data_IF_481029337383
#
_entry.id   IF_481029337383
#
_cell.length_a   1.000
_cell.length_b   1.000
_cell.length_c   1.000
_cell.angle_alpha   90.00
_cell.angle_beta   90.00
_cell.angle_gamma   90.00
#
_symmetry.space_group_name_H-M   'P 1'
#
loop_
_entity.id
_entity.type
_entity.pdbx_description
1 polymer ?
#
# COMPACT_ATOMS: atom_id res chain seq x y z
N UNK A 1 -28.74 -10.75 -12.69
CA UNK A 1 -28.15 -11.76 -12.81
C UNK A 1 -27.48 -11.91 -14.36
N UNK A 2 -26.46 -11.44 -14.83
CA UNK A 2 -25.94 -11.01 -15.98
C UNK A 2 -25.40 -12.07 -16.57
N UNK A 3 -24.92 -13.05 -16.96
CA UNK A 3 -24.52 -14.65 -16.62
C UNK A 3 -25.93 -15.79 -17.37
N UNK A 4 -25.66 -15.59 -18.84
CA UNK A 4 -26.59 -17.00 -18.96
C UNK A 4 -25.92 -17.90 -19.93
N UNK A 5 -25.88 -18.80 -19.75
CA UNK A 5 -26.00 -20.06 -20.40
C UNK A 5 -25.83 -20.37 -21.95
N UNK A 6 -24.64 -21.15 -22.52
CA UNK A 6 -24.98 -21.08 -23.90
C UNK A 6 -24.99 -22.77 -24.10
N UNK A 7 -25.81 -23.34 -24.20
CA UNK A 7 -26.05 -24.58 -24.36
C UNK A 7 -25.54 -25.25 -25.86
N UNK A 8 -24.60 -26.04 -26.54
CA UNK A 8 -24.17 -26.28 -27.73
C UNK A 8 -22.67 -27.67 -27.03
N UNK A 9 -22.52 -28.12 -28.48
CA UNK A 9 -21.40 -29.06 -28.24
C UNK A 9 -19.98 -28.61 -28.45
N UNK A 10 -19.32 -28.75 -28.26
CA UNK A 10 -18.64 -27.71 -27.59
C UNK A 10 -17.31 -27.05 -26.77
N UNK A 11 -16.47 -26.37 -26.48
CA UNK A 11 -15.89 -25.82 -24.85
C UNK A 11 -17.17 -25.32 -24.56
N UNK A 12 -17.57 -25.39 -23.22
CA UNK A 12 -18.35 -24.98 -22.34
C UNK A 12 -18.12 -23.25 -22.48
N UNK A 13 -19.33 -22.38 -22.38
CA UNK A 13 -19.12 -21.08 -22.95
C UNK A 13 -20.41 -20.48 -22.03
N UNK A 14 -20.61 -19.43 -21.59
CA UNK A 14 -21.54 -18.21 -20.60
C UNK A 14 -21.65 -17.05 -21.64
N UNK A 15 -22.37 -16.42 -21.79
CA UNK A 15 -23.01 -14.94 -22.82
C UNK A 15 -23.07 -14.58 -21.37
N UNK A 16 -22.08 -12.96 -21.21
CA UNK A 16 -21.95 -12.36 -20.25
C UNK A 16 -22.64 -10.83 -20.79
N UNK A 17 -23.63 -10.00 -19.86
CA UNK A 17 -24.42 -8.87 -20.42
C UNK A 17 -24.12 -7.87 -19.36
N UNK A 18 -23.94 -6.95 -19.91
CA UNK A 18 -23.78 -5.36 -19.05
C UNK A 18 -25.14 -4.71 -18.82
N UNK A 19 -25.03 -4.95 -17.76
CA UNK A 19 -26.66 -4.48 -16.71
C UNK A 19 -26.44 -3.18 -16.89
N UNK A 20 -25.24 -2.30 -17.35
CA UNK A 20 -26.01 -0.62 -17.50
C UNK A 20 -25.90 -0.59 -18.84
N UNK A 21 -25.46 -1.49 -20.14
CA UNK A 21 -25.87 -0.92 -21.42
C UNK A 21 -26.44 -2.25 -22.40
N UNK A 22 -26.21 -3.21 -22.01
CA UNK A 22 -26.66 -4.48 -22.66
C UNK A 22 -25.48 -4.72 -23.56
N UNK A 23 -24.17 -4.47 -23.36
CA UNK A 23 -23.16 -5.36 -24.23
C UNK A 23 -23.18 -6.58 -23.88
N UNK A 24 -23.13 -7.62 -24.67
CA UNK A 24 -22.80 -8.57 -24.81
C UNK A 24 -21.20 -9.34 -24.73
N UNK A 25 -21.07 -10.23 -24.09
CA UNK A 25 -19.76 -10.64 -24.48
C UNK A 25 -19.72 -12.36 -24.27
N UNK A 26 -18.85 -13.41 -25.15
CA UNK A 26 -18.78 -14.58 -24.97
C UNK A 26 -17.63 -14.83 -24.33
N UNK A 27 -17.67 -15.44 -23.28
CA UNK A 27 -16.26 -16.25 -22.51
C UNK A 27 -16.74 -17.67 -22.33
N UNK A 28 -15.53 -18.36 -22.15
CA UNK A 28 -15.25 -19.90 -21.94
C UNK A 28 -15.49 -20.16 -20.46
N UNK A 29 -16.28 -21.34 -19.48
CA UNK A 29 -16.01 -21.35 -18.53
C UNK A 29 -16.17 -22.74 -18.16
N UNK A 30 -15.95 -23.28 -17.46
CA UNK A 30 -16.48 -24.18 -17.04
C UNK A 30 -17.57 -24.54 -15.95
N UNK A 31 -19.02 -25.47 -15.91
CA UNK A 31 -19.84 -25.39 -15.27
C UNK A 31 -19.63 -26.51 -14.04
N UNK A 32 -19.93 -25.41 -12.84
CA UNK A 32 -19.71 -26.34 -11.62
C UNK A 32 -21.99 -27.36 -11.61
N UNK A 33 -21.36 -28.11 -10.83
CA UNK A 33 -22.66 -29.01 -10.32
C UNK A 33 -23.08 -28.41 -8.73
N UNK A 34 -24.48 -28.09 -8.61
CA UNK A 34 -25.12 -27.57 -7.32
C UNK A 34 -25.77 -28.70 -7.60
N UNK A 35 -25.96 -28.32 -5.76
CA UNK A 35 -27.35 -29.61 -5.14
C UNK A 35 -28.24 -28.87 -6.45
N UNK A 36 -29.11 -30.36 -6.64
CA UNK A 36 -30.47 -30.51 -7.46
C UNK A 36 -29.99 -30.39 -9.22
N UNK A 37 -28.88 -30.94 -9.20
CA UNK A 37 -28.44 -31.47 -10.81
C UNK A 37 -28.72 -30.46 -12.04
N UNK A 38 -28.23 -29.16 -11.25
CA UNK A 38 -28.43 -28.27 -12.00
C UNK A 38 -26.88 -27.75 -12.74
N UNK A 39 -26.41 -27.66 -13.48
CA UNK A 39 -25.15 -27.33 -14.07
C UNK A 39 -25.18 -26.03 -14.43
N UNK A 40 -24.40 -25.27 -13.50
CA UNK A 40 -24.34 -23.39 -13.59
C UNK A 40 -23.26 -23.11 -14.02
N UNK A 41 -22.96 -22.27 -15.06
CA UNK A 41 -21.82 -21.19 -15.14
C UNK A 41 -20.57 -21.55 -14.45
N UNK A 42 -19.63 -21.64 -13.75
CA UNK A 42 -18.72 -20.43 -12.75
C UNK A 42 -18.78 -19.71 -12.94
N UNK A 43 -19.78 -18.66 -12.35
CA UNK A 43 -19.56 -17.29 -12.29
C UNK A 43 -18.41 -16.83 -11.57
N UNK A 44 -17.63 -17.22 -10.68
CA UNK A 44 -15.98 -16.83 -10.12
C UNK A 44 -15.20 -16.70 -11.22
N UNK A 45 -15.27 -18.06 -11.99
CA UNK A 45 -14.08 -18.28 -13.10
C UNK A 45 -14.41 -17.17 -14.28
N UNK A 46 -15.86 -16.62 -14.43
CA UNK A 46 -16.27 -15.49 -15.54
C UNK A 46 -15.57 -14.46 -14.95
N UNK A 47 -16.29 -14.27 -13.28
CA UNK A 47 -16.13 -12.75 -13.00
C UNK A 47 -14.10 -12.21 -13.47
N UNK A 48 -13.54 -13.61 -13.06
CA UNK A 48 -12.16 -13.12 -12.83
C UNK A 48 -11.57 -12.97 -14.60
N UNK A 49 -12.19 -13.77 -15.51
CA UNK A 49 -11.84 -13.67 -16.85
C UNK A 49 -12.49 -12.04 -17.37
N UNK A 50 -13.25 -11.60 -17.09
CA UNK A 50 -13.99 -10.70 -17.34
C UNK A 50 -13.25 -9.12 -16.52
N UNK A 51 -13.12 -9.40 -15.04
CA UNK A 51 -12.31 -8.29 -14.79
C UNK A 51 -11.22 -8.05 -15.50
N UNK A 52 -10.25 -9.42 -15.95
CA UNK A 52 -8.68 -8.99 -16.81
C UNK A 52 -8.78 -8.48 -17.54
N UNK A 53 -10.55 -8.15 -18.49
CA UNK A 53 -10.63 -7.79 -20.12
C UNK A 53 -11.36 -6.32 -19.44
N UNK A 54 -11.29 -5.75 -18.33
CA UNK A 54 -11.48 -4.31 -18.11
C UNK A 54 -13.30 -4.00 -17.48
N UNK A 55 -13.65 -4.85 -17.34
CA UNK A 55 -15.13 -5.12 -16.61
C UNK A 55 -14.61 -5.13 -15.22
N UNK A 56 -16.00 -4.99 -14.48
CA UNK A 56 -15.87 -4.51 -13.05
C UNK A 56 -17.54 -4.76 -12.68
N UNK A 57 -17.03 -5.63 -10.89
CA UNK A 57 -17.91 -6.01 -10.83
C UNK A 57 -18.51 -4.75 -9.79
N UNK A 58 -19.36 -4.44 -9.74
CA UNK A 58 -20.06 -3.42 -8.42
C UNK A 58 -21.36 -3.39 -8.04
N UNK A 59 -21.43 -3.97 -6.57
CA UNK A 59 -22.69 -4.17 -6.08
C UNK A 59 -23.26 -4.93 -6.77
N UNK A 60 -22.87 -5.96 -6.90
CA UNK A 60 -23.35 -7.76 -7.71
C UNK A 60 -24.00 -7.23 -9.33
N UNK A 61 -23.49 -6.24 -9.83
CA UNK A 61 -23.84 -5.81 -11.10
C UNK A 61 -22.68 -5.58 -11.75
N UNK A 62 -22.35 -6.39 -12.87
CA UNK A 62 -21.24 -6.08 -14.25
C UNK A 62 -21.31 -5.43 -15.02
N UNK A 63 -20.36 -4.50 -15.24
CA UNK A 63 -20.14 -3.46 -16.06
C UNK A 63 -19.38 -3.63 -16.83
N UNK A 64 -19.42 -3.38 -18.14
CA UNK A 64 -18.70 -3.24 -18.77
C UNK A 64 -17.38 -1.65 -18.98
N UNK A 65 -15.94 -1.77 -19.77
CA UNK A 65 -15.16 -0.99 -19.09
C UNK A 65 -15.81 0.39 -19.83
N UNK A 66 -16.76 0.15 -20.80
CA UNK A 66 -17.71 1.91 -20.69
C UNK A 66 -18.47 2.30 -19.71
N UNK A 67 -19.18 1.76 -19.47
CA UNK A 67 -20.23 1.75 -18.03
C UNK A 67 -19.62 1.86 -16.95
N UNK A 68 -18.24 1.17 -16.82
CA UNK A 68 -17.26 1.34 -16.02
C UNK A 68 -17.21 2.82 -15.73
N UNK A 69 -16.03 3.11 -16.93
CA UNK A 69 -15.42 4.40 -17.13
C UNK A 69 -16.44 5.32 -17.06
N UNK A 70 -17.73 5.56 -17.06
CA UNK A 70 -18.74 6.63 -17.08
C UNK A 70 -19.35 6.58 -15.82
N UNK A 71 -19.23 5.35 -14.62
CA UNK A 71 -19.68 5.49 -13.57
C UNK A 71 -18.57 6.16 -12.62
N UNK A 72 -17.45 5.71 -12.89
CA UNK A 72 -16.27 6.33 -12.71
C UNK A 72 -16.32 7.92 -12.44
N UNK A 73 -15.97 8.05 -13.90
CA UNK A 73 -16.17 9.77 -14.37
C UNK A 73 -17.83 10.44 -13.56
N UNK A 74 -18.72 9.45 -12.91
CA UNK A 74 -19.92 10.36 -12.65
C UNK A 74 -19.90 10.07 -10.78
N UNK A 75 -19.33 8.79 -10.65
CA UNK A 75 -18.59 8.68 -9.45
C UNK A 75 -18.00 9.61 -8.37
N UNK A 76 -16.98 10.10 -9.11
CA UNK A 76 -16.10 11.06 -8.63
C UNK A 76 -16.74 12.85 -8.62
N UNK A 77 -18.17 12.82 -9.00
CA UNK A 77 -19.18 14.16 -9.05
C UNK A 77 -20.03 13.37 -7.57
N UNK A 78 -20.10 12.53 -7.47
CA UNK A 78 -21.08 11.93 -6.61
C UNK A 78 -20.32 11.37 -5.31
N UNK A 79 -19.25 11.97 -4.50
CA UNK A 79 -19.46 11.03 -3.37
C UNK A 79 -19.34 12.59 -2.20
N UNK A 80 -20.10 13.56 -3.07
CA UNK A 80 -20.65 14.70 -1.86
C UNK A 80 -21.84 14.80 -1.71
N UNK A 81 -22.60 14.39 -0.57
CA UNK A 81 -23.57 14.68 -0.66
C UNK A 81 -24.26 14.35 1.16
N UNK A 82 -24.68 14.51 1.97
CA UNK A 82 -25.36 15.96 2.30
C UNK A 82 -25.81 16.11 3.48
N UNK A 83 -26.28 16.87 3.57
CA UNK A 83 -27.35 17.70 3.16
C UNK A 83 -27.08 19.62 3.45
N UNK A 84 -28.15 20.20 2.30
CA UNK A 84 -28.38 20.43 1.15
C UNK A 84 -28.43 21.33 0.37
N UNK A 85 -29.11 21.59 -1.05
CA UNK A 85 -29.62 22.61 -1.53
C UNK A 85 -28.38 23.62 -3.01
N UNK A 86 -29.20 23.25 -4.39
CA UNK A 86 -28.20 23.87 -5.34
C UNK A 86 -28.57 25.32 -5.12
N UNK A 87 -28.27 26.24 -6.05
CA UNK A 87 -27.72 26.26 -7.24
C UNK A 87 -26.10 27.08 -7.79
N UNK A 88 -25.36 26.59 -8.91
CA UNK A 88 -24.17 26.94 -9.12
C UNK A 88 -23.86 28.70 -9.34
N UNK A 89 -23.50 29.12 -8.41
CA UNK A 89 -23.15 30.79 -8.20
C UNK A 89 -21.39 30.70 -7.18
N UNK A 90 -20.15 31.20 -7.72
CA UNK A 90 -18.94 31.69 -7.07
C UNK A 90 -17.96 30.33 -6.23
N UNK A 91 -17.03 30.12 -6.42
CA UNK A 91 -16.44 29.71 -5.32
C UNK A 91 -16.67 29.59 -4.06
N UNK A 92 -17.46 28.07 -3.38
CA UNK A 92 -18.40 28.52 -2.08
C UNK A 92 -17.22 28.99 -1.07
N UNK A 93 -17.67 29.91 -0.63
CA UNK A 93 -16.87 30.57 0.73
C UNK A 93 -17.05 30.16 1.90
N UNK A 94 -16.51 30.01 2.96
CA UNK A 94 -16.49 29.45 4.31
C UNK A 94 -17.54 30.38 4.78
N UNK A 95 -18.40 30.18 5.96
CA UNK A 95 -19.36 30.93 6.55
C UNK A 95 -18.79 31.74 7.35
N UNK A 96 -18.77 32.79 8.03
CA UNK A 96 -18.02 33.19 8.94
C UNK A 96 -17.79 32.64 9.88
N UNK A 97 -18.70 31.92 10.23
CA UNK A 97 -18.70 31.36 11.25
C UNK A 97 -17.10 30.41 11.48
N UNK A 98 -17.74 29.03 10.28
CA UNK A 98 -16.31 28.55 9.71
C UNK A 98 -14.98 29.14 9.59
N UNK A 99 -14.97 30.15 9.43
CA UNK A 99 -13.87 31.00 9.29
C UNK A 99 -13.28 31.45 10.30
N UNK A 100 -14.06 31.34 11.59
CA UNK A 100 -13.69 31.97 13.17
C UNK A 100 -13.08 30.91 13.76
N UNK A 101 -13.87 29.51 13.26
CA UNK A 101 -13.09 28.39 13.90
C UNK A 101 -12.43 27.47 13.38
N UNK A 102 -12.16 28.10 12.16
CA UNK A 102 -10.33 27.94 11.27
C UNK A 102 -9.59 28.45 12.15
N UNK A 103 -9.73 29.82 12.19
CA UNK A 103 -8.97 30.96 12.98
C UNK A 103 -8.54 30.51 14.07
N UNK A 104 -9.28 30.02 15.13
CA UNK A 104 -9.22 29.83 16.19
C UNK A 104 -8.51 27.96 16.48
N UNK A 105 -8.94 27.75 15.67
CA UNK A 105 -7.81 26.21 15.12
C UNK A 105 -6.43 26.14 15.25
N UNK A 106 -5.89 26.81 13.80
CA UNK A 106 -4.95 27.23 13.60
C UNK A 106 -4.05 28.33 14.21
N UNK A 107 -4.44 28.94 15.53
CA UNK A 107 -4.00 29.46 16.81
C UNK A 107 -3.29 28.50 17.31
N UNK A 108 -3.85 27.45 17.91
CA UNK A 108 -3.30 26.61 18.97
C UNK A 108 -2.49 25.41 18.27
N UNK A 109 -2.42 24.67 16.41
CA UNK A 109 -1.69 24.24 16.01
C UNK A 109 -0.28 24.88 14.59
N UNK A 110 -0.67 25.89 14.27
CA UNK A 110 0.07 26.42 13.19
C UNK A 110 1.23 27.71 14.60
N UNK A 111 2.21 27.47 13.71
CA UNK A 111 3.80 28.34 14.65
C UNK A 111 4.27 29.57 13.26
N UNK A 112 3.62 30.73 13.94
CA UNK A 112 3.94 32.26 12.98
C UNK A 112 5.47 32.29 13.14
N UNK A 113 6.51 32.07 14.06
CA UNK A 113 7.12 32.05 13.89
C UNK A 113 8.25 31.20 12.77
N UNK A 114 7.79 30.07 13.44
CA UNK A 114 8.60 29.01 12.65
C UNK A 114 8.21 28.54 11.30
N UNK A 115 7.08 29.51 10.94
CA UNK A 115 6.20 29.81 9.40
C UNK A 115 5.66 28.10 9.37
N UNK A 116 5.56 27.56 9.78
CA UNK A 116 4.86 25.67 10.20
C UNK A 116 4.32 25.11 10.86
N UNK A 117 3.28 24.02 10.93
CA UNK A 117 2.64 23.78 11.69
C UNK A 117 3.65 22.78 12.99
N UNK A 118 2.95 22.90 13.66
CA UNK A 118 3.30 21.68 15.36
C UNK A 118 2.71 20.74 15.17
N UNK A 119 3.69 19.94 15.29
CA UNK A 119 3.27 18.09 15.53
C UNK A 119 3.25 17.66 14.50
N UNK A 120 1.75 16.94 13.89
CA UNK A 120 1.41 16.28 13.12
C UNK A 120 0.40 17.05 12.27
N UNK A 121 0.11 18.28 12.42
CA UNK A 121 -1.26 19.24 11.83
C UNK A 121 -1.17 19.78 10.50
N UNK A 122 -1.88 20.01 10.02
CA UNK A 122 -1.80 20.39 8.39
C UNK A 122 -3.02 20.64 8.17
N UNK A 123 -2.96 21.73 6.92
CA UNK A 123 -4.27 21.89 6.44
C UNK A 123 -5.38 20.67 6.20
N UNK A 124 -5.19 19.67 5.82
CA UNK A 124 -6.25 18.37 5.54
C UNK A 124 -7.06 18.02 7.19
N UNK A 125 -5.92 17.64 8.52
CA UNK A 125 -5.97 17.28 9.42
C UNK A 125 -7.44 18.42 10.19
N UNK A 126 -6.71 19.84 9.77
CA UNK A 126 -7.64 20.86 10.69
C UNK A 126 -8.93 20.82 9.86
N UNK A 127 -8.67 20.63 8.42
CA UNK A 127 -10.31 20.57 7.91
C UNK A 127 -11.12 19.19 7.95
N UNK A 128 -10.04 17.96 8.57
CA UNK A 128 -11.75 16.75 8.64
C UNK A 128 -11.73 17.17 9.99
N UNK A 129 -11.22 17.57 11.43
CA UNK A 129 -11.63 17.77 12.73
C UNK A 129 -12.68 18.59 12.40
N UNK A 130 -12.65 19.78 11.29
CA UNK A 130 -13.70 20.91 11.69
C UNK A 130 -14.78 20.71 10.54
N UNK A 131 -14.55 19.42 9.70
CA UNK A 131 -15.48 19.11 8.94
C UNK A 131 -15.58 20.10 7.39
N UNK A 132 -14.99 20.79 7.22
CA UNK A 132 -14.25 21.89 6.43
C UNK A 132 -13.79 21.55 4.98
N UNK A 133 -13.62 22.17 3.83
CA UNK A 133 -12.84 22.43 3.15
C UNK A 133 -11.43 22.74 2.87
N UNK A 134 -9.93 21.56 2.99
CA UNK A 134 -8.90 21.77 3.09
C UNK A 134 -8.59 23.13 2.47
N UNK A 135 -8.89 23.71 1.45
CA UNK A 135 -8.48 24.22 0.71
C UNK A 135 -8.97 26.04 1.53
N UNK A 136 -10.06 26.12 2.13
CA UNK A 136 -10.54 27.28 3.35
C UNK A 136 -9.43 27.35 4.43
N UNK A 137 -9.40 26.20 4.43
CA UNK A 137 -8.14 26.25 5.64
C UNK A 137 -6.25 26.87 5.11
N UNK A 138 -6.19 26.56 4.14
CA UNK A 138 -4.93 26.66 3.33
C UNK A 138 -5.13 28.70 2.91
N UNK A 139 -6.19 28.66 2.30
CA UNK A 139 -6.19 30.26 2.44
C UNK A 139 -6.14 31.07 3.45
N UNK A 140 -6.85 30.69 4.52
CA UNK A 140 -6.65 31.26 6.18
C UNK A 140 -5.43 31.46 6.50
N UNK A 141 -4.87 30.55 6.53
CA UNK A 141 -3.42 29.83 6.80
C UNK A 141 -2.76 30.99 6.23
N UNK A 142 -2.82 31.46 4.81
CA UNK A 142 -1.82 32.14 3.99
C UNK A 142 -2.05 33.39 4.50
N UNK A 143 -3.59 34.01 4.27
CA UNK A 143 -4.01 35.48 4.34
C UNK A 143 -3.27 35.41 6.06
N UNK A 144 -3.49 35.04 7.12
CA UNK A 144 -3.14 35.73 8.31
C UNK A 144 -2.02 34.88 9.15
N UNK A 145 -1.54 33.87 8.75
CA UNK A 145 -0.73 33.08 9.48
C UNK A 145 0.86 33.15 9.30
N UNK A 146 0.84 32.46 7.69
CA UNK A 146 1.62 32.29 6.64
C UNK A 146 2.09 31.19 6.15
N UNK A 147 3.02 30.93 5.18
CA UNK A 147 2.48 29.93 4.18
C UNK A 147 2.55 28.44 5.08
N UNK A 148 2.56 27.39 4.38
CA UNK A 148 1.98 25.73 4.72
C UNK A 148 4.14 25.39 5.77
N UNK A 149 4.87 25.54 4.99
CA UNK A 149 6.01 25.83 5.56
C UNK A 149 6.49 23.90 6.48
N UNK A 150 6.06 23.49 5.85
CA UNK A 150 6.00 22.21 6.21
C UNK A 150 5.03 21.92 7.97
N UNK A 151 5.90 20.51 8.28
CA UNK A 151 5.35 20.13 9.50
C UNK A 151 6.37 19.79 10.64
N UNK A 152 6.62 19.68 11.59
CA UNK A 152 7.57 19.70 12.70
C UNK A 152 7.73 18.18 12.88
N UNK A 153 6.85 17.60 13.13
CA UNK A 153 7.21 15.58 12.86
C UNK A 153 7.08 15.36 11.45
N UNK A 154 6.75 15.41 10.80
CA UNK A 154 7.81 15.12 9.37
C UNK A 154 8.98 15.40 9.28
N UNK A 155 9.65 16.22 9.51
CA UNK A 155 10.92 16.97 9.90
C UNK A 155 11.59 15.66 10.65
N UNK A 156 11.02 15.91 11.80
CA UNK A 156 11.69 15.09 13.08
C UNK A 156 11.83 13.73 12.53
N UNK A 157 10.75 12.79 12.08
CA UNK A 157 10.64 11.85 11.71
C UNK A 157 11.77 11.50 10.67
N UNK A 158 11.42 12.12 9.43
CA UNK A 158 13.21 12.14 8.87
C UNK A 158 14.25 12.75 8.99
N UNK A 159 14.75 13.36 10.06
CA UNK A 159 16.31 13.13 10.54
C UNK A 159 15.96 11.76 11.16
N UNK A 160 15.32 11.49 12.29
CA UNK A 160 15.56 9.93 12.65
C UNK A 160 15.39 9.15 12.12
N UNK A 161 14.78 8.74 10.95
CA UNK A 161 15.35 7.75 9.94
C UNK A 161 15.94 7.59 9.20
N UNK A 162 17.09 8.69 8.56
CA UNK A 162 18.53 9.43 8.11
C UNK A 162 19.35 8.89 9.25
N UNK A 163 19.52 9.30 10.76
CA UNK A 163 19.88 8.44 11.78
C UNK A 163 20.51 6.67 11.62
N UNK A 164 18.47 6.57 11.79
CA UNK A 164 18.52 5.01 12.05
C UNK A 164 19.30 4.34 10.83
N UNK A 165 18.80 4.73 9.57
CA UNK A 165 19.42 4.37 8.31
C UNK A 165 21.20 4.75 8.77
N UNK A 166 21.76 5.44 9.37
CA UNK A 166 23.35 5.94 9.15
C UNK A 166 23.80 4.83 9.97
N UNK A 167 23.07 4.51 11.39
CA UNK A 167 23.29 3.18 12.41
C UNK A 167 23.37 1.55 12.00
N UNK A 168 21.89 1.54 11.10
CA UNK A 168 22.43 -0.01 10.37
C UNK A 168 23.74 0.02 9.28
N UNK A 169 23.29 1.22 8.60
CA UNK A 169 24.78 1.12 8.02
C UNK A 169 26.11 0.68 8.53
N UNK A 170 26.66 1.56 9.46
CA UNK A 170 27.54 1.29 10.10
C UNK A 170 27.76 -0.24 11.24
N UNK A 171 26.75 -0.77 11.54
CA UNK A 171 26.20 -1.88 12.45
C UNK A 171 26.82 -3.00 10.97
N UNK A 172 26.34 -3.07 9.85
CA UNK A 172 26.50 -3.93 8.75
C UNK A 172 28.03 -4.18 7.89
N UNK A 173 28.10 -2.38 8.01
CA UNK A 173 29.92 -2.22 7.74
C UNK A 173 30.89 -3.17 8.92
N UNK A 174 30.03 -2.95 10.08
CA UNK A 174 31.02 -3.68 11.15
C UNK A 174 30.68 -5.64 10.90
N UNK A 175 29.65 -5.33 11.05
CA UNK A 175 29.47 -7.14 11.06
C UNK A 175 30.59 -7.83 9.53
N UNK A 176 30.33 -7.21 8.43
CA UNK A 176 30.99 -7.60 7.78
C UNK A 176 32.49 -7.90 7.71
N UNK A 177 33.02 -6.73 8.72
CA UNK A 177 34.59 -6.72 8.66
C UNK A 177 34.42 -7.87 9.75
N UNK A 178 33.93 -8.22 10.64
CA UNK A 178 33.66 -9.17 11.77
C UNK A 178 33.31 -10.73 11.01
N UNK A 179 32.92 -10.57 10.05
CA UNK A 179 32.52 -12.28 9.02
C UNK A 179 33.83 -11.98 8.44
N UNK A 180 34.70 -11.38 7.73
CA UNK A 180 35.88 -11.27 7.41
C UNK A 180 36.84 -11.95 7.88
N UNK A 181 36.93 -11.36 9.27
CA UNK A 181 38.21 -11.93 10.39
C UNK A 181 37.89 -13.22 10.98
N UNK A 182 36.43 -13.65 11.24
CA UNK A 182 35.78 -14.74 11.57
C UNK A 182 36.17 -15.88 10.34
N UNK A 183 36.38 -15.61 8.85
CA UNK A 183 36.86 -16.62 7.72
C UNK A 183 38.22 -16.49 7.82
N UNK A 184 38.77 -15.89 8.23
CA UNK A 184 40.25 -15.89 8.34
C UNK A 184 40.94 -16.44 9.29
N UNK A 185 39.80 -16.71 10.51
CA UNK A 185 40.26 -17.39 11.89
C UNK A 185 39.68 -19.12 11.59
N UNK A 186 38.61 -19.15 10.91
CA UNK A 186 38.66 -20.73 10.38
C UNK A 186 39.37 -21.62 9.32
N UNK A 187 39.75 -19.98 8.33
CA UNK A 187 41.17 -20.93 7.72
C UNK A 187 41.82 -21.07 8.24
N UNK A 188 42.83 -20.77 9.65
CA UNK A 188 44.20 -20.70 10.19
C UNK A 188 43.71 -21.77 10.88
N UNK A 189 42.13 -22.16 11.99
CA UNK A 189 41.88 -23.26 12.34
C UNK A 189 41.96 -24.57 11.05
N UNK A 190 41.19 -24.21 10.18
CA UNK A 190 41.68 -25.85 8.91
C UNK A 190 43.16 -25.68 9.00
N UNK A 191 43.83 -25.01 8.71
CA UNK A 191 45.34 -25.27 8.27
C UNK A 191 45.92 -26.15 9.55
N UNK A 192 45.90 -25.49 10.92
CA UNK A 192 46.05 -25.98 11.82
C UNK A 192 45.70 -27.46 12.45
N UNK A 193 44.20 -28.11 11.50
CA UNK A 193 43.90 -29.17 12.04
C UNK A 193 44.65 -30.36 10.87
N UNK A 194 45.00 -29.36 9.70
CA UNK A 194 45.56 -30.46 8.79
C UNK A 194 47.15 -30.36 8.66
N UNK A 195 47.86 -29.49 9.35
CA UNK A 195 48.75 -29.89 10.11
C UNK A 195 49.38 -30.86 11.35
N UNK A 196 48.00 -30.68 12.24
CA UNK A 196 47.94 -31.38 13.32
C UNK A 196 47.69 -33.38 12.89
N UNK A 197 47.05 -32.97 11.92
CA UNK A 197 46.62 -34.71 11.19
C UNK A 197 48.38 -35.08 10.55
N UNK A 198 48.75 -34.09 9.68
CA UNK A 198 50.01 -34.56 9.60
C UNK A 198 51.38 -35.27 10.49
N UNK A 199 50.82 -34.17 11.44
CA UNK A 199 52.41 -34.68 13.21
C UNK A 199 52.08 -36.21 13.63
N UNK A 200 50.34 -35.98 13.61
CA UNK A 200 49.92 -37.50 14.30
C UNK A 200 50.41 -38.56 13.29
N UNK A 201 50.12 -38.67 12.01
CA UNK A 201 50.19 -39.25 10.72
C UNK A 201 51.85 -39.66 10.88
N UNK A 202 52.67 -38.79 11.45
CA UNK A 202 54.23 -39.28 11.39
C UNK A 202 54.21 -39.84 12.80
N UNK A 203 54.18 -39.09 13.36
CA UNK A 203 54.68 -39.80 14.71
C UNK A 203 54.05 -41.30 14.77
N UNK A 204 53.07 -41.84 14.50
CA UNK A 204 52.35 -43.20 14.23
C UNK A 204 52.04 -43.72 15.67
N UNK A 205 50.82 -44.13 15.60
CA UNK A 205 49.94 -44.66 16.89
C UNK A 205 50.80 -45.09 18.48
N UNK A 206 51.57 -46.15 17.99
CA UNK A 206 52.51 -46.36 19.10
C UNK A 206 53.05 -45.01 20.13
N UNK A 207 53.26 -44.33 19.62
CA UNK A 207 54.43 -43.42 20.23
C UNK A 207 53.27 -42.14 20.51
N UNK A 208 52.33 -42.23 20.16
CA UNK A 208 50.97 -41.30 20.25
C UNK A 208 50.25 -41.28 21.61
N UNK A 209 50.21 -43.05 21.65
CA UNK A 209 49.81 -43.94 23.03
C UNK A 209 50.50 -43.67 23.92
N UNK A 210 51.71 -43.74 24.14
CA UNK A 210 52.90 -43.02 25.02
C UNK A 210 53.04 -42.18 25.28
N UNK A 211 52.77 -40.96 24.71
CA UNK A 211 52.88 -39.71 24.93
C UNK A 211 51.37 -39.23 25.47
N UNK A 212 50.19 -40.04 25.65
CA UNK A 212 49.13 -39.64 26.74
C UNK A 212 48.06 -38.81 25.17
N UNK A 213 48.45 -38.86 23.93
CA UNK A 213 47.70 -37.89 23.13
C UNK A 213 46.75 -39.05 22.12
N UNK A 214 45.65 -38.67 22.53
CA UNK A 214 44.24 -39.57 22.05
C UNK A 214 44.03 -39.13 20.24
#
# INVERSE_FOLDING_TARGET
MSIHEIKGKGVNRARVVCDGCGREEVVTCNYLHRPGRVWVPDAGQINRKMIGQGWAEVKGKLHCPICEAKRKATGMTKTTTAPAAKPAEGLRQPSREQRREIVDMLREVYDPEAERYRQNDTDATVADVLGVMPGWVAEIREAFFGPDGGNEGIQAATERLAALEREIRAISDLAGKQQETASKKLAEVSAMRAELGRIKGAVGPRALRAAGVK
#
